data_IF_162009118042
#
_entry.id   IF_162009118042
#
_cell.length_a   1.000
_cell.length_b   1.000
_cell.length_c   1.000
_cell.angle_alpha   90.00
_cell.angle_beta   90.00
_cell.angle_gamma   90.00
#
_symmetry.space_group_name_H-M   'P 1'
#
loop_
_entity.id
_entity.type
_entity.pdbx_description
1 polymer ?
#
# COMPACT_ATOMS: atom_id res chain seq x y z
N UNK A 1 -23.52 -1.24 -7.60
CA UNK A 1 -22.66 -2.03 -6.35
C UNK A 1 -21.89 -1.32 -5.76
N UNK A 2 -21.61 -1.47 -4.36
CA UNK A 2 -20.29 -1.04 -3.67
C UNK A 2 -19.29 -1.55 -3.64
N UNK A 3 -18.40 -0.79 -4.45
CA UNK A 3 -16.90 -1.07 -5.16
C UNK A 3 -16.42 -1.39 -3.78
N UNK A 4 -15.27 -2.11 -3.52
CA UNK A 4 -15.02 -2.58 -2.65
C UNK A 4 -13.44 -1.97 -2.94
N UNK A 5 -13.10 -1.15 -1.93
CA UNK A 5 -11.90 -0.16 -1.87
C UNK A 5 -10.47 -0.85 -1.02
N UNK A 6 -9.19 -0.70 -1.47
CA UNK A 6 -8.35 -0.37 -1.07
C UNK A 6 -7.51 0.98 -0.67
N UNK A 7 -7.04 1.27 0.56
CA UNK A 7 -6.88 2.54 0.90
C UNK A 7 -5.01 2.19 1.35
N UNK A 8 -4.35 3.66 0.84
CA UNK A 8 -2.77 3.30 0.92
C UNK A 8 -2.45 4.80 1.13
N UNK A 9 -2.08 5.05 2.12
CA UNK A 9 -1.19 6.18 2.80
C UNK A 9 -0.01 6.04 3.34
N UNK A 10 0.67 7.93 4.31
CA UNK A 10 1.67 7.42 3.99
C UNK A 10 1.92 7.55 5.93
N UNK A 11 3.00 7.00 6.42
CA UNK A 11 2.94 7.28 7.94
C UNK A 11 3.94 9.12 8.10
N UNK A 12 3.18 9.55 8.57
CA UNK A 12 4.15 10.79 9.21
C UNK A 12 5.25 10.76 10.53
N UNK A 13 4.51 9.76 11.26
CA UNK A 13 5.65 9.39 12.50
C UNK A 13 5.40 8.11 12.15
N UNK A 14 6.28 7.01 12.32
CA UNK A 14 6.31 5.63 11.86
C UNK A 14 6.50 4.86 13.49
N UNK A 15 5.76 4.39 14.39
CA UNK A 15 6.13 3.85 15.47
C UNK A 15 6.47 2.42 15.92
N UNK A 16 7.64 1.71 15.45
CA UNK A 16 8.12 0.44 15.32
C UNK A 16 7.42 -0.47 16.47
N UNK A 17 7.28 -0.02 17.58
CA UNK A 17 6.81 -0.54 18.45
C UNK A 17 4.82 -0.74 18.52
N UNK A 18 4.19 0.00 17.94
CA UNK A 18 2.94 -0.03 17.71
C UNK A 18 2.20 -1.32 17.19
N UNK A 19 1.09 -1.66 17.54
CA UNK A 19 0.38 -2.49 16.59
C UNK A 19 -0.62 -1.48 16.28
N UNK A 20 -0.77 -1.43 14.76
CA UNK A 20 -2.35 -1.15 13.95
C UNK A 20 -3.07 -1.62 13.90
N UNK A 21 -3.98 -1.73 14.41
CA UNK A 21 -5.67 -2.38 14.14
C UNK A 21 -6.80 -1.30 13.87
N UNK A 22 -6.25 -0.33 13.81
CA UNK A 22 -7.55 0.38 13.59
C UNK A 22 -7.94 0.84 12.39
N UNK A 23 -9.04 0.62 11.73
CA UNK A 23 -9.42 1.47 10.47
C UNK A 23 -9.63 2.87 10.22
N UNK A 24 -8.18 3.84 10.43
CA UNK A 24 -8.27 5.30 10.38
C UNK A 24 -7.43 5.68 9.30
N UNK A 25 -7.62 5.44 7.99
CA UNK A 25 -7.38 5.63 6.34
C UNK A 25 -7.06 7.47 6.30
N UNK A 26 -8.09 8.03 6.78
CA UNK A 26 -8.11 9.60 7.20
C UNK A 26 -6.83 10.52 7.88
N UNK A 27 -6.11 9.57 9.02
CA UNK A 27 -4.96 10.01 9.67
C UNK A 27 -4.02 9.76 8.86
N UNK A 28 -3.57 9.16 7.73
CA UNK A 28 -2.37 8.46 6.66
C UNK A 28 -2.51 9.24 5.46
N UNK A 29 -3.52 10.52 5.41
CA UNK A 29 -3.85 11.09 3.95
C UNK A 29 -4.10 9.98 3.08
N UNK A 30 -5.43 8.69 3.50
CA UNK A 30 -5.26 7.91 2.55
C UNK A 30 -5.63 8.53 0.59
N UNK A 31 -4.92 7.24 -0.33
CA UNK A 31 -5.79 7.34 -1.31
C UNK A 31 -6.64 6.22 -1.27
N UNK A 32 -7.56 6.49 -2.09
CA UNK A 32 -8.35 4.58 -2.60
C UNK A 32 -7.88 4.13 -3.86
N UNK A 33 -7.93 2.87 -4.45
CA UNK A 33 -7.75 2.22 -5.54
C UNK A 33 -8.80 0.87 -5.57
N UNK A 34 -9.31 0.51 -6.50
CA UNK A 34 -10.48 -0.24 -6.78
C UNK A 34 -9.83 -1.73 -6.28
N UNK A 35 -10.39 -2.46 -5.76
CA UNK A 35 -10.01 -4.43 -5.62
C UNK A 35 -9.65 -4.73 -7.14
N UNK A 36 -10.51 -4.62 -7.58
CA UNK A 36 -9.68 -5.26 -9.24
C UNK A 36 -8.86 -4.81 -9.39
N UNK A 37 -8.76 -3.47 -9.09
CA UNK A 37 -7.23 -3.27 -10.06
C UNK A 37 -6.38 -4.15 -8.67
N UNK A 38 -6.79 -4.35 -7.62
CA UNK A 38 -5.11 -4.37 -6.39
C UNK A 38 -5.23 -5.89 -6.90
N UNK A 39 -6.30 -6.39 -6.89
CA UNK A 39 -6.13 -8.19 -7.35
C UNK A 39 -5.30 -8.63 -8.06
N UNK A 40 -5.66 -7.54 -9.08
CA UNK A 40 -4.86 -8.14 -10.75
C UNK A 40 -3.48 -8.11 -10.20
N UNK A 41 -2.68 -6.97 -9.29
CA UNK A 41 -1.44 -6.87 -8.89
C UNK A 41 -0.93 -7.79 -7.77
N UNK A 42 -1.45 -8.31 -7.02
CA UNK A 42 -1.67 -9.10 -5.73
C UNK A 42 -0.15 -9.88 -6.07
N UNK A 43 -0.80 -10.76 -7.09
CA UNK A 43 0.35 -12.14 -7.61
C UNK A 43 1.90 -11.23 -7.85
N UNK A 44 2.10 -10.13 -8.39
CA UNK A 44 3.43 -9.45 -8.52
C UNK A 44 4.17 -9.48 -7.09
N UNK A 45 3.63 -9.17 -6.43
CA UNK A 45 3.81 -8.23 -5.27
C UNK A 45 3.85 -9.41 -3.49
N UNK A 46 3.75 -10.56 -4.48
CA UNK A 46 4.30 -11.68 -3.56
C UNK A 46 5.50 -11.95 -3.07
N UNK A 47 6.14 -11.34 -3.66
CA UNK A 47 7.56 -11.05 -3.16
C UNK A 47 8.13 -9.76 -1.88
N UNK A 48 7.51 -8.93 -2.09
CA UNK A 48 7.20 -7.48 -1.55
C UNK A 48 7.74 -7.51 0.01
N UNK A 49 8.96 -7.31 0.36
CA UNK A 49 8.67 -7.27 1.56
C UNK A 49 7.83 -6.13 3.08
N UNK A 50 7.19 -6.86 3.50
CA UNK A 50 6.27 -5.95 4.27
C UNK A 50 5.96 -6.74 5.82
N UNK A 51 5.07 -5.53 6.57
CA UNK A 51 4.99 -6.57 7.52
C UNK A 51 3.29 -6.28 8.14
N UNK A 52 2.25 -7.14 8.77
CA UNK A 52 0.92 -7.27 8.74
C UNK A 52 0.57 -6.63 10.09
N UNK A 53 -0.01 -5.92 10.24
CA UNK A 53 0.08 -5.37 11.55
C UNK A 53 0.62 -4.20 12.45
N UNK A 54 1.69 -5.20 12.40
CA UNK A 54 3.00 -4.77 13.53
C UNK A 54 4.03 -4.67 12.69
N UNK A 55 5.55 -4.35 13.39
CA UNK A 55 6.58 -4.35 12.42
C UNK A 55 7.23 -5.54 12.96
N UNK A 56 6.81 -6.34 14.08
CA UNK A 56 7.06 -7.69 14.49
C UNK A 56 6.47 -8.90 13.63
N UNK A 57 5.81 -8.78 12.50
CA UNK A 57 5.40 -9.65 12.15
C UNK A 57 5.16 -9.54 10.68
N UNK A 58 6.60 -9.33 10.32
CA UNK A 58 6.89 -9.50 8.86
C UNK A 58 6.06 -10.51 7.89
N UNK A 59 5.95 -10.07 6.87
CA UNK A 59 5.38 -10.95 5.44
C UNK A 59 5.48 -10.51 4.15
N UNK A 60 5.05 -10.97 3.40
CA UNK A 60 5.07 -10.52 2.06
C UNK A 60 3.62 -10.34 1.28
N UNK A 61 4.42 -9.00 0.62
CA UNK A 61 2.85 -8.61 -0.57
C UNK A 61 1.92 -7.80 0.25
N UNK A 62 0.61 -8.05 0.15
CA UNK A 62 -0.85 -6.98 0.76
C UNK A 62 -1.15 -8.06 1.33
N UNK A 63 -1.50 -7.68 2.67
CA UNK A 63 -2.83 -8.42 3.48
C UNK A 63 -4.22 -8.03 2.74
N UNK A 64 -4.68 -8.74 1.84
CA UNK A 64 -6.17 -8.95 1.24
C UNK A 64 -7.12 -7.97 2.07
N UNK A 65 -7.09 -9.08 3.49
CA UNK A 65 -8.36 -8.69 4.60
C UNK A 65 -6.93 -8.12 5.65
N UNK A 66 -6.76 -6.81 5.97
CA UNK A 66 -6.27 -6.22 7.18
C UNK A 66 -5.03 -5.37 6.60
N UNK A 67 -4.18 -4.81 7.79
CA UNK A 67 -3.40 -3.93 7.74
C UNK A 67 -1.78 -4.44 7.25
N UNK A 68 -1.64 -3.50 6.38
CA UNK A 68 -0.03 -3.73 5.66
C UNK A 68 0.66 -2.62 5.91
N UNK A 69 1.74 -2.63 6.54
CA UNK A 69 3.11 -1.57 6.15
C UNK A 69 4.00 -1.70 5.66
N UNK A 70 4.25 -1.17 4.51
CA UNK A 70 5.06 -1.46 3.36
C UNK A 70 6.44 -0.35 3.88
N UNK A 71 7.74 -1.14 4.02
CA UNK A 71 8.49 -0.04 4.31
C UNK A 71 9.26 0.52 3.56
N UNK A 72 10.00 1.30 3.13
CA UNK A 72 11.07 2.18 2.41
C UNK A 72 11.48 1.47 1.33
N UNK A 73 12.44 0.60 1.51
CA UNK A 73 13.02 -0.65 1.17
C UNK A 73 12.15 -1.40 -0.06
N UNK A 74 10.58 -1.44 0.32
CA UNK A 74 9.57 -2.37 -0.72
C UNK A 74 9.26 -1.26 -1.87
N UNK A 75 9.69 0.24 -1.67
CA UNK A 75 8.72 0.81 -2.46
C UNK A 75 9.34 1.23 -3.59
N UNK A 76 9.96 1.08 -4.45
CA UNK A 76 10.77 0.98 -5.25
C UNK A 76 10.02 -0.18 -6.50
N UNK A 77 10.19 -1.87 -6.08
CA UNK A 77 9.12 -2.72 -6.41
C UNK A 77 8.17 -2.57 -6.49
N UNK A 78 7.14 -2.04 -5.58
CA UNK A 78 6.06 -1.43 -5.73
C UNK A 78 5.53 -0.73 -6.85
N UNK A 79 6.31 0.21 -6.87
CA UNK A 79 6.28 1.56 -7.95
C UNK A 79 6.56 0.46 -9.15
N UNK A 80 7.42 0.04 -9.46
CA UNK A 80 7.72 -0.88 -10.69
C UNK A 80 6.00 -1.66 -10.78
N UNK A 81 5.65 -2.66 -10.20
CA UNK A 81 4.20 -3.43 -10.17
C UNK A 81 3.34 -2.60 -10.40
N UNK A 82 3.33 -1.69 -9.99
CA UNK A 82 2.31 -0.33 -10.27
C UNK A 82 2.18 0.25 -11.32
N UNK A 83 3.41 0.51 -11.66
CA UNK A 83 4.06 1.22 -13.05
C UNK A 83 3.44 0.22 -14.73
N UNK A 84 3.94 -0.86 -14.40
CA UNK A 84 4.10 -1.83 -15.56
C UNK A 84 2.91 -3.02 -15.84
N UNK A 85 1.95 -2.19 -14.59
CA UNK A 85 0.31 -2.53 -15.05
C UNK A 85 -0.14 -2.10 -16.23
N UNK A 86 -1.09 -3.19 -17.01
CA UNK A 86 -1.64 -2.72 -18.68
C UNK A 86 -2.87 -1.87 -18.36
N UNK A 87 -3.19 -1.56 -16.82
CA UNK A 87 -3.88 -0.75 -16.25
C UNK A 87 -3.44 0.86 -16.36
N UNK A 88 -2.23 0.94 -15.95
CA UNK A 88 -1.92 2.18 -15.75
C UNK A 88 -2.02 3.39 -16.31
N UNK A 89 -1.58 3.56 -17.63
CA UNK A 89 -2.02 4.68 -18.53
C UNK A 89 -3.43 4.93 -18.69
N UNK A 90 -4.00 4.10 -18.56
CA UNK A 90 -5.53 4.67 -18.08
C UNK A 90 -6.56 4.61 -16.84
N UNK A 91 -5.75 4.60 -15.52
CA UNK A 91 -6.15 4.29 -14.28
C UNK A 91 -5.52 5.73 -13.67
N UNK A 92 -6.09 6.43 -13.44
CA UNK A 92 -6.24 7.86 -12.17
C UNK A 92 -5.84 7.47 -11.13
N UNK A 93 -6.90 6.32 -10.63
CA UNK A 93 -6.38 5.53 -9.10
C UNK A 93 -4.70 5.17 -9.40
N UNK A 94 -4.29 4.18 -10.60
CA UNK A 94 -2.64 3.73 -9.95
C UNK A 94 -1.77 4.87 -10.66
N UNK A 95 -2.05 5.83 -11.35
CA UNK A 95 -1.40 7.27 -11.09
C UNK A 95 -1.39 7.84 -9.65
N UNK A 96 -2.26 8.22 -8.80
CA UNK A 96 -2.45 9.01 -7.89
C UNK A 96 -1.45 8.27 -6.55
N UNK A 97 -1.38 6.33 -6.72
CA UNK A 97 -0.79 5.66 -6.55
C UNK A 97 0.61 5.47 -6.57
N UNK A 98 0.97 5.69 -7.72
CA UNK A 98 2.62 5.61 -7.81
C UNK A 98 2.75 6.74 -7.55
N UNK A 99 2.50 7.91 -7.41
CA UNK A 99 2.89 9.09 -6.82
C UNK A 99 2.76 9.21 -5.24
N UNK A 100 1.59 8.77 -4.91
CA UNK A 100 2.11 8.42 -3.39
C UNK A 100 3.25 7.69 -2.92
N UNK A 101 3.37 6.75 -3.79
CA UNK A 101 4.86 5.80 -3.81
C UNK A 101 6.00 6.71 -3.59
N UNK A 102 6.16 7.64 -5.05
CA UNK A 102 7.36 8.32 -5.09
C UNK A 102 7.29 9.14 -3.81
N UNK A 103 6.25 9.52 -3.26
CA UNK A 103 6.46 10.52 -2.19
C UNK A 103 7.19 10.16 -1.40
N UNK A 104 6.52 8.63 -0.86
CA UNK A 104 7.12 8.20 0.39
C UNK A 104 8.55 7.75 0.13
N UNK A 105 8.86 7.13 -0.78
CA UNK A 105 9.80 7.24 -1.38
C UNK A 105 10.78 8.35 -0.83
N UNK A 106 10.62 9.85 -1.64
CA UNK A 106 11.19 10.45 -1.44
C UNK A 106 11.88 11.06 -0.36
N UNK A 107 10.20 11.05 0.86
CA UNK A 107 10.36 11.17 2.06
C UNK A 107 11.53 10.34 2.47
N UNK A 108 11.56 8.95 3.00
CA UNK A 108 11.88 7.87 3.38
C UNK A 108 11.20 7.52 4.42
N UNK A 109 9.79 7.43 3.91
CA UNK A 109 8.58 7.53 4.95
C UNK A 109 7.87 5.89 4.50
N UNK A 110 7.71 4.72 5.38
CA UNK A 110 6.96 3.91 5.75
C UNK A 110 5.72 4.62 4.86
N UNK A 111 5.23 3.42 3.92
CA UNK A 111 3.40 3.44 3.54
C UNK A 111 2.54 2.74 4.65
N UNK A 112 1.46 2.88 4.64
CA UNK A 112 0.27 1.83 4.96
C UNK A 112 -0.84 1.49 3.93
N UNK A 113 -1.35 0.32 3.72
CA UNK A 113 -2.33 -0.30 3.43
C UNK A 113 -3.10 -0.91 4.12
N UNK A 114 -4.49 -0.55 3.99
CA UNK A 114 -5.48 -0.92 4.35
C UNK A 114 -6.46 -1.79 3.22
N UNK A 115 -6.26 -3.47 3.73
CA UNK A 115 -7.51 -4.10 2.79
C UNK A 115 -8.76 -3.67 2.89
N UNK A 116 -9.72 -4.79 2.61
CA UNK A 116 -10.88 -5.04 2.60
C UNK A 116 -11.17 -5.41 3.65
#
# INVERSE_FOLDING_TARGET
MITCVHEFGIFDDFDIQKKYNDYTPQKYNCISVDDDIINSLIGNLSIMKTYFHSFNRPEYGLAYYGITIIPPESLSLFYDVVTSSRYFKNSTELSELASKIIQATEEKKYMIHYGI
#
